data_IF_717745811620
#
_entry.id   IF_717745811620
#
_cell.length_a   1.000
_cell.length_b   1.000
_cell.length_c   1.000
_cell.angle_alpha   90.00
_cell.angle_beta   90.00
_cell.angle_gamma   90.00
#
_symmetry.space_group_name_H-M   'P 1'
#
loop_
_entity.id
_entity.type
_entity.pdbx_description
1 polymer ?
#
# COMPACT_ATOMS: atom_id res chain seq x y z
N UNK A 1 -10.25 16.74 -10.64
CA UNK A 1 -8.81 16.40 -10.21
C UNK A 1 -8.59 16.72 -8.93
N UNK A 2 -7.67 15.58 -8.23
CA UNK A 2 -7.51 15.58 -6.43
C UNK A 2 -6.09 15.92 -6.21
N UNK A 3 -5.89 16.52 -5.51
CA UNK A 3 -4.90 17.21 -4.71
C UNK A 3 -4.25 16.21 -3.80
N UNK A 4 -3.18 15.89 -3.98
CA UNK A 4 -2.78 14.76 -2.34
C UNK A 4 -2.55 15.86 -1.03
N UNK A 5 -3.17 15.11 -0.10
CA UNK A 5 -3.36 15.73 1.03
C UNK A 5 -5.31 16.74 0.94
N UNK A 6 -5.42 16.86 0.45
CA UNK A 6 -6.76 17.56 0.60
C UNK A 6 -7.73 16.41 0.66
N UNK A 7 -8.35 15.90 1.57
CA UNK A 7 -9.46 15.04 1.71
C UNK A 7 -10.81 15.87 1.76
N UNK A 8 -12.10 15.03 2.17
CA UNK A 8 -13.28 15.96 1.86
C UNK A 8 -13.10 17.06 2.90
N UNK A 9 -12.91 16.79 4.15
CA UNK A 9 -13.05 18.05 4.74
C UNK A 9 -12.07 19.27 4.33
N UNK A 10 -10.96 19.13 4.08
CA UNK A 10 -10.10 20.11 3.63
C UNK A 10 -10.59 20.38 2.18
N UNK A 11 -11.39 20.26 1.28
CA UNK A 11 -12.32 20.47 -0.05
C UNK A 11 -13.12 21.23 0.40
N UNK A 12 -14.17 20.90 1.63
CA UNK A 12 -15.01 21.60 1.48
C UNK A 12 -14.56 22.92 2.79
N UNK A 13 -13.47 22.84 3.37
CA UNK A 13 -12.71 24.13 3.50
C UNK A 13 -12.16 25.39 3.11
N UNK A 14 -11.95 24.85 1.73
CA UNK A 14 -11.21 25.45 0.40
C UNK A 14 -12.35 26.20 -0.42
N UNK A 15 -13.73 24.99 -0.23
CA UNK A 15 -14.97 25.43 -1.00
C UNK A 15 -15.36 26.84 -0.20
N UNK A 16 -15.49 26.39 0.92
CA UNK A 16 -16.01 27.56 1.93
C UNK A 16 -15.10 29.78 1.90
N UNK A 17 -13.80 28.64 1.53
CA UNK A 17 -12.80 29.82 1.15
C UNK A 17 -12.73 30.72 -0.21
N UNK A 18 -13.74 30.23 -1.09
CA UNK A 18 -13.85 30.67 -2.13
C UNK A 18 -13.33 29.71 -3.23
N UNK A 19 -12.29 29.22 -3.02
CA UNK A 19 -12.08 28.24 -4.01
C UNK A 19 -13.03 27.45 -4.97
N UNK A 20 -13.03 27.24 -5.98
CA UNK A 20 -13.73 26.33 -7.22
C UNK A 20 -12.93 25.11 -7.69
N UNK A 21 -11.98 25.25 -7.85
CA UNK A 21 -10.48 24.68 -8.87
C UNK A 21 -9.16 24.50 -7.86
N UNK A 22 -8.89 23.19 -8.64
CA UNK A 22 -7.00 22.96 -8.37
C UNK A 22 -6.26 24.46 -8.92
N UNK A 23 -6.91 24.65 -9.80
CA UNK A 23 -6.47 26.05 -10.74
C UNK A 23 -6.26 26.87 -9.68
N UNK A 24 -7.57 27.54 -9.30
CA UNK A 24 -7.48 28.54 -8.29
C UNK A 24 -6.88 28.19 -6.86
N UNK A 25 -6.55 27.16 -6.30
CA UNK A 25 -5.21 26.61 -6.23
C UNK A 25 -3.70 27.09 -6.27
N UNK A 26 -3.87 26.64 -7.04
CA UNK A 26 -2.05 26.82 -7.76
C UNK A 26 -2.54 28.25 -8.23
N UNK A 27 -2.83 29.10 -8.45
CA UNK A 27 -3.02 30.55 -8.55
C UNK A 27 -2.66 30.91 -7.54
N UNK A 28 -3.19 30.72 -6.77
CA UNK A 28 -3.07 31.47 -5.06
C UNK A 28 -1.77 31.43 -4.63
N UNK A 29 -0.49 30.52 -5.29
CA UNK A 29 0.65 30.62 -5.20
C UNK A 29 0.58 29.76 -3.41
N UNK A 30 -0.08 29.60 -2.55
CA UNK A 30 0.16 29.03 -1.19
C UNK A 30 0.08 26.86 -0.67
N UNK A 31 0.45 26.55 -1.99
CA UNK A 31 0.22 25.37 -2.21
C UNK A 31 0.89 24.55 -3.29
N UNK A 32 2.51 25.22 -3.49
CA UNK A 32 3.56 25.04 -3.76
C UNK A 32 3.96 23.62 -3.95
N UNK A 33 3.88 23.33 -2.71
CA UNK A 33 4.54 21.90 -2.63
C UNK A 33 3.73 20.76 -2.90
N UNK A 34 2.03 20.85 -2.29
CA UNK A 34 0.99 19.76 -2.77
C UNK A 34 1.00 19.81 -4.63
N UNK A 35 1.28 20.85 -5.06
CA UNK A 35 1.21 21.09 -6.59
C UNK A 35 2.77 20.32 -7.54
N UNK A 36 3.73 20.69 -6.64
CA UNK A 36 5.10 20.21 -7.71
C UNK A 36 5.32 18.93 -7.89
N UNK A 37 5.09 18.07 -7.63
CA UNK A 37 4.81 16.71 -8.25
C UNK A 37 3.08 15.90 -9.28
N UNK A 38 2.24 16.57 -8.69
CA UNK A 38 0.87 16.91 -9.23
C UNK A 38 0.55 16.35 -10.51
N UNK A 39 0.91 17.39 -11.39
CA UNK A 39 0.71 17.08 -12.74
C UNK A 39 1.33 15.10 -13.12
N UNK A 40 2.54 15.06 -12.62
CA UNK A 40 2.84 13.47 -12.99
C UNK A 40 2.36 12.37 -12.57
N UNK A 41 1.91 12.60 -10.87
CA UNK A 41 1.37 11.30 -9.83
C UNK A 41 -0.74 11.53 -11.00
N UNK A 42 -0.84 12.57 -11.68
CA UNK A 42 -2.24 11.90 -12.33
C UNK A 42 -2.36 10.91 -13.22
N UNK A 43 -0.89 10.90 -14.34
CA UNK A 43 -0.88 10.48 -15.31
C UNK A 43 -1.12 8.79 -14.79
N UNK A 44 -1.61 8.17 -15.43
CA UNK A 44 -1.48 6.22 -15.36
C UNK A 44 -0.01 5.79 -15.41
N UNK A 45 0.37 4.87 -14.47
CA UNK A 45 1.45 4.46 -14.84
C UNK A 45 0.99 2.85 -15.41
N UNK A 46 1.80 2.93 -16.66
CA UNK A 46 2.25 1.79 -17.39
C UNK A 46 2.46 0.37 -16.83
N UNK A 47 2.40 -0.83 -16.62
CA UNK A 47 2.55 -1.93 -15.76
C UNK A 47 4.03 -2.36 -16.42
N UNK A 48 4.64 -2.11 -17.18
CA UNK A 48 6.17 -1.61 -17.27
C UNK A 48 7.05 -1.18 -16.02
N UNK A 49 6.30 0.04 -16.16
CA UNK A 49 6.55 1.14 -15.11
C UNK A 49 6.53 0.29 -13.86
N UNK A 50 5.27 -0.11 -13.61
CA UNK A 50 5.13 -0.59 -11.96
C UNK A 50 6.03 -1.95 -12.11
N UNK A 51 6.39 -2.75 -12.40
CA UNK A 51 7.38 -3.51 -12.37
C UNK A 51 8.79 -3.24 -11.92
N UNK A 52 9.14 -1.87 -13.23
CA UNK A 52 10.49 -1.95 -13.06
C UNK A 52 10.97 -1.04 -11.67
N UNK A 53 9.71 0.07 -11.14
CA UNK A 53 9.60 0.72 -9.75
C UNK A 53 9.64 -0.63 -8.55
N UNK A 54 8.93 -1.72 -8.72
CA UNK A 54 8.72 -2.56 -7.97
C UNK A 54 10.33 -3.16 -7.78
N UNK A 55 10.98 -3.62 -9.14
CA UNK A 55 12.68 -3.97 -8.92
C UNK A 55 13.43 -3.51 -8.25
N UNK A 56 13.21 -2.10 -8.83
CA UNK A 56 14.11 -1.07 -7.68
C UNK A 56 14.08 -1.29 -6.95
N UNK A 57 13.20 -1.22 -5.94
CA UNK A 57 12.89 -1.12 -4.29
C UNK A 57 12.86 -2.75 -3.82
N UNK A 58 12.93 -3.72 -4.61
CA UNK A 58 13.25 -5.22 -4.44
C UNK A 58 14.74 -4.92 -3.98
N UNK A 59 15.92 -4.38 -5.20
CA UNK A 59 16.89 -4.69 -4.77
C UNK A 59 17.55 -3.78 -3.83
N UNK A 60 16.55 -3.00 -2.89
CA UNK A 60 17.07 -2.12 -1.62
C UNK A 60 17.17 -2.80 -0.52
N UNK A 61 15.92 -4.21 -0.92
CA UNK A 61 15.51 -5.19 0.52
C UNK A 61 15.69 -6.66 0.22
N UNK A 62 16.04 -7.19 1.21
CA UNK A 62 17.33 -8.40 0.76
C UNK A 62 16.38 -9.64 0.46
N UNK A 63 14.72 -9.32 0.24
CA UNK A 63 13.88 -10.07 -0.07
C UNK A 63 12.54 -9.68 0.04
N UNK A 64 11.27 -9.96 -1.21
CA UNK A 64 10.23 -9.16 -1.18
C UNK A 64 9.48 -10.17 -1.67
N UNK A 65 7.99 -10.42 -1.41
CA UNK A 65 7.04 -11.00 -2.36
C UNK A 65 5.69 -9.94 -2.46
N UNK A 66 6.08 -9.57 -3.87
CA UNK A 66 5.11 -8.19 -4.81
C UNK A 66 3.70 -9.30 -5.49
N UNK A 67 2.68 -8.51 -5.55
CA UNK A 67 1.93 -9.02 -5.94
C UNK A 67 0.94 -7.82 -6.73
N UNK A 68 0.37 -7.82 -8.18
CA UNK A 68 -0.54 -7.52 -8.81
C UNK A 68 -0.84 -7.59 -10.37
N UNK A 69 -2.43 -7.58 -10.98
CA UNK A 69 -2.43 -8.11 -12.41
C UNK A 69 -3.55 -7.06 -12.72
N UNK A 70 -2.73 -5.51 -13.28
CA UNK A 70 -3.88 -4.75 -13.66
C UNK A 70 -3.04 -4.07 -14.91
N UNK A 71 -3.22 -3.90 -15.78
CA UNK A 71 -2.67 -2.88 -17.47
C UNK A 71 -2.07 -1.73 -16.85
N UNK A 72 -2.97 -1.25 -15.81
CA UNK A 72 -2.71 0.09 -15.79
C UNK A 72 -2.95 0.60 -14.15
N UNK A 73 -1.91 1.32 -13.75
CA UNK A 73 -2.25 1.45 -12.00
C UNK A 73 -2.20 2.91 -12.01
N UNK A 74 -2.94 3.55 -11.19
CA UNK A 74 -3.04 4.94 -10.25
C UNK A 74 -1.59 5.26 -9.66
N UNK A 75 -1.30 4.50 -8.75
CA UNK A 75 -0.64 4.26 -7.68
C UNK A 75 0.36 2.59 -7.28
N UNK A 76 1.44 2.67 -7.04
CA UNK A 76 2.00 1.49 -6.99
C UNK A 76 2.10 0.87 -5.26
N UNK A 77 1.71 0.03 -5.10
CA UNK A 77 1.40 -0.44 -3.42
C UNK A 77 2.22 -1.44 -3.63
N UNK A 78 3.23 -1.71 -2.87
CA UNK A 78 4.37 -2.52 -2.62
C UNK A 78 4.06 -3.00 -0.91
N UNK A 79 3.66 -4.42 -0.94
CA UNK A 79 3.61 -4.92 0.30
C UNK A 79 4.87 -5.89 0.69
N UNK A 80 5.38 -5.56 1.72
CA UNK A 80 6.69 -6.14 2.10
C UNK A 80 6.45 -7.48 3.49
N UNK A 81 7.39 -8.29 3.43
CA UNK A 81 7.40 -9.03 4.43
C UNK A 81 8.49 -10.28 4.47
N UNK A 82 8.64 -10.74 5.37
CA UNK A 82 9.71 -11.58 6.02
C UNK A 82 9.43 -13.19 6.22
N UNK A 83 8.71 -14.11 4.98
CA UNK A 83 8.05 -15.00 5.51
C UNK A 83 9.23 -15.94 6.37
N UNK A 84 8.39 -16.78 7.24
CA UNK A 84 8.85 -17.50 8.50
C UNK A 84 9.85 -16.84 9.79
N UNK A 85 10.18 -15.19 9.44
CA UNK A 85 11.43 -14.36 10.12
C UNK A 85 10.71 -13.25 10.78
N UNK A 86 8.86 -13.75 11.35
CA UNK A 86 8.47 -12.66 12.24
C UNK A 86 9.31 -11.79 13.28
N UNK A 87 9.50 -10.58 13.26
CA UNK A 87 10.02 -9.46 13.85
C UNK A 87 11.31 -9.00 13.29
N UNK A 88 12.15 -9.61 11.78
CA UNK A 88 12.78 -9.16 10.73
C UNK A 88 12.65 -7.51 9.96
N UNK A 89 10.97 -7.43 9.43
CA UNK A 89 10.42 -6.65 9.32
C UNK A 89 10.38 -5.11 10.13
N UNK A 90 11.01 -5.08 11.31
CA UNK A 90 11.14 -3.95 12.30
C UNK A 90 12.24 -2.76 11.63
N UNK A 91 11.80 -1.12 12.20
CA UNK A 91 12.86 -0.50 11.42
C UNK A 91 12.82 -1.16 10.15
N UNK A 92 12.40 -1.63 8.88
CA UNK A 92 12.64 -1.89 7.70
C UNK A 92 12.04 -0.70 6.74
N UNK A 93 10.82 -0.01 7.57
CA UNK A 93 10.46 1.03 6.78
C UNK A 93 11.51 1.99 7.01
N UNK A 94 12.15 2.74 7.63
CA UNK A 94 12.52 3.51 8.25
C UNK A 94 14.09 3.67 7.40
N UNK A 95 14.65 2.59 7.90
CA UNK A 95 15.91 2.35 7.06
C UNK A 95 15.82 2.13 5.12
N UNK A 96 14.51 1.69 4.76
CA UNK A 96 14.34 1.72 3.09
C UNK A 96 14.01 3.02 2.71
N UNK A 97 13.39 4.06 3.42
CA UNK A 97 13.13 5.17 3.01
C UNK A 97 14.34 6.04 3.11
N UNK A 98 15.06 5.91 3.92
CA UNK A 98 16.26 6.69 4.11
C UNK A 98 17.17 6.21 3.26
N UNK A 99 17.45 4.89 2.91
CA UNK A 99 18.52 4.24 1.50
C UNK A 99 17.71 5.35 0.08
N UNK A 100 16.26 5.10 0.42
CA UNK A 100 15.89 5.49 -1.35
C UNK A 100 16.04 6.86 -1.46
N UNK A 101 16.31 8.01 -0.07
CA UNK A 101 16.45 9.36 -0.43
C UNK A 101 17.73 9.45 -0.55
N UNK A 102 18.53 8.77 0.16
CA UNK A 102 20.29 8.89 -0.07
C UNK A 102 21.01 8.54 -1.70
N UNK A 103 20.07 7.47 -2.25
CA UNK A 103 20.38 7.14 -3.39
C UNK A 103 18.84 7.95 -4.49
N UNK A 104 18.44 9.20 -4.22
CA UNK A 104 17.89 10.35 -5.03
C UNK A 104 16.67 9.27 -5.50
N UNK A 105 16.32 8.56 -5.14
CA UNK A 105 15.01 7.59 -5.53
C UNK A 105 13.54 8.42 -4.55
N UNK A 106 13.77 8.96 -3.66
CA UNK A 106 13.09 9.97 -3.20
C UNK A 106 13.46 11.59 -3.21
N UNK A 107 12.50 12.24 -3.71
CA UNK A 107 13.25 13.73 -3.65
C UNK A 107 12.82 14.18 -2.14
N UNK A 108 13.04 15.38 -2.03
CA UNK A 108 13.62 15.69 -0.28
C UNK A 108 12.31 15.90 0.27
N UNK A 109 10.89 16.46 -0.60
CA UNK A 109 9.73 16.65 -0.36
C UNK A 109 8.95 14.95 -0.44
N UNK A 110 9.60 14.34 -0.95
CA UNK A 110 9.05 13.07 -1.39
C UNK A 110 8.12 12.32 -0.56
N UNK A 111 8.47 12.31 0.86
CA UNK A 111 7.49 11.41 1.91
C UNK A 111 6.35 12.54 2.08
N UNK A 112 5.05 11.48 1.48
CA UNK A 112 4.39 12.55 1.76
C UNK A 112 3.30 11.89 3.04
N UNK A 113 3.25 10.68 3.87
CA UNK A 113 3.15 9.94 4.96
C UNK A 113 4.08 8.97 5.17
N UNK A 114 4.43 9.26 6.63
CA UNK A 114 5.06 7.97 7.11
C UNK A 114 4.66 7.19 8.86
N UNK A 115 4.26 6.08 8.70
CA UNK A 115 3.72 5.83 9.82
C UNK A 115 4.34 4.09 10.68
N UNK A 116 4.83 4.29 11.60
CA UNK A 116 5.52 2.79 12.32
C UNK A 116 4.64 2.08 13.42
N UNK A 117 3.59 1.91 13.08
CA UNK A 117 2.93 1.65 14.19
C UNK A 117 3.10 0.00 14.68
N UNK A 118 3.30 -0.70 14.02
CA UNK A 118 4.04 -2.49 13.94
C UNK A 118 5.58 -2.34 14.73
N UNK A 119 6.56 -1.54 14.03
CA UNK A 119 8.00 -1.01 14.78
C UNK A 119 8.03 -0.84 16.46
N UNK A 120 7.08 0.32 16.21
CA UNK A 120 7.02 1.63 17.55
C UNK A 120 5.87 0.62 18.88
N UNK A 121 5.51 -0.67 18.47
CA UNK A 121 4.94 -1.61 19.43
C UNK A 121 5.35 -1.86 20.07
N UNK A 122 6.19 -1.78 21.45
CA UNK A 122 6.31 -2.21 22.58
C UNK A 122 5.23 -3.63 22.77
N UNK A 123 6.13 -4.73 23.26
CA UNK A 123 5.13 -6.05 23.61
C UNK A 123 4.48 -5.69 25.07
N UNK A 124 4.43 -4.47 25.92
CA UNK A 124 3.79 -4.18 26.86
C UNK A 124 1.96 -3.67 26.74
N UNK A 125 1.09 -4.42 26.68
CA UNK A 125 -0.23 -3.40 26.19
C UNK A 125 -0.15 -2.84 26.85
N UNK A 126 -0.40 -1.46 25.80
CA UNK A 126 -1.01 -0.46 26.42
C UNK A 126 -1.45 0.58 25.13
N UNK A 127 -2.46 0.32 24.57
CA UNK A 127 -3.53 1.39 24.06
C UNK A 127 -4.71 0.93 23.05
N UNK A 128 -6.21 1.02 23.68
CA UNK A 128 -7.29 0.46 23.15
C UNK A 128 -7.04 0.93 21.80
N UNK A 129 -6.69 -0.49 20.64
CA UNK A 129 -6.48 -0.06 19.42
C UNK A 129 -7.89 0.49 18.17
N UNK A 130 -7.76 2.05 18.59
CA UNK A 130 -8.68 2.54 18.23
C UNK A 130 -8.24 3.52 16.51
N UNK A 131 -7.53 2.69 16.20
CA UNK A 131 -6.50 3.42 14.56
C UNK A 131 -6.70 2.11 13.79
N UNK A 132 -6.73 2.31 12.14
CA UNK A 132 -7.05 0.98 11.28
C UNK A 132 -6.22 0.54 10.45
N UNK A 133 -5.18 0.89 11.57
CA UNK A 133 -4.15 0.09 10.20
C UNK A 133 -2.78 -0.05 11.28
N UNK A 134 -2.68 -1.26 11.92
CA UNK A 134 -1.46 -1.76 12.15
C UNK A 134 0.32 -1.42 11.50
N UNK A 135 -0.06 -2.06 9.93
CA UNK A 135 1.16 -1.59 9.36
C UNK A 135 1.95 -0.62 9.45
N UNK A 136 3.50 -0.52 9.46
CA UNK A 136 4.34 0.14 8.77
C UNK A 136 4.27 0.74 7.44
N UNK A 137 3.57 1.89 7.38
CA UNK A 137 3.71 2.01 6.01
C UNK A 137 4.41 3.72 5.72
N UNK A 138 5.12 4.02 4.53
CA UNK A 138 5.36 5.35 3.64
C UNK A 138 4.62 5.28 2.41
N UNK A 139 3.80 6.35 2.16
CA UNK A 139 3.36 7.14 0.70
C UNK A 139 4.27 7.90 0.82
N UNK A 140 4.69 7.65 -0.48
CA UNK A 140 6.06 8.47 -1.06
C UNK A 140 5.81 8.81 -2.67
N UNK A 141 6.29 9.69 -3.14
CA UNK A 141 6.79 10.32 -4.28
C UNK A 141 8.46 9.45 -4.59
N UNK A 142 8.27 8.89 -5.51
CA UNK A 142 9.11 8.02 -6.17
C UNK A 142 9.69 8.42 -7.44
N UNK A 143 10.66 9.24 -7.75
CA UNK A 143 11.50 9.48 -8.75
C UNK A 143 11.95 8.41 -9.39
N UNK A 144 11.15 8.35 -10.79
CA UNK A 144 11.90 7.03 -11.20
C UNK A 144 12.35 7.60 -12.91
N UNK A 145 14.30 7.43 -12.47
CA UNK A 145 15.34 8.01 -13.10
C UNK A 145 14.82 8.08 -14.64
N UNK A 146 15.13 8.99 -15.53
CA UNK A 146 15.26 8.81 -16.83
C UNK A 146 16.11 7.59 -17.36
N UNK A 147 16.13 6.98 -18.23
CA UNK A 147 17.15 6.07 -18.87
C UNK A 147 17.27 6.14 -20.48
N UNK A 148 17.08 7.25 -20.90
CA UNK A 148 17.56 7.89 -22.21
C UNK A 148 16.91 7.03 -23.43
N UNK A 149 16.50 6.02 -23.08
CA UNK A 149 15.86 4.88 -24.35
C UNK A 149 13.86 5.17 -24.01
N UNK A 150 13.43 4.77 -23.31
CA UNK A 150 12.04 4.76 -23.15
C UNK A 150 11.35 5.79 -21.50
N UNK A 151 12.49 5.99 -20.87
CA UNK A 151 11.88 7.68 -20.18
C UNK A 151 13.21 8.73 -20.64
N UNK A 152 12.47 9.56 -21.45
CA UNK A 152 13.21 10.74 -21.70
C UNK A 152 13.42 11.65 -20.82
N UNK A 153 12.58 11.62 -19.31
CA UNK A 153 12.72 12.58 -18.35
C UNK A 153 12.42 11.62 -17.15
N UNK A 154 12.66 11.87 -16.29
CA UNK A 154 12.55 11.65 -14.86
C UNK A 154 10.72 11.94 -14.86
N UNK A 155 10.22 10.87 -14.12
CA UNK A 155 8.79 10.92 -13.87
C UNK A 155 8.52 10.52 -12.46
N UNK A 156 7.73 11.16 -11.80
CA UNK A 156 7.27 11.28 -10.01
C UNK A 156 5.82 10.29 -9.94
N UNK A 157 6.43 9.63 -9.59
CA UNK A 157 4.95 8.65 -9.26
C UNK A 157 4.42 8.01 -7.67
N UNK A 158 3.28 7.90 -7.44
CA UNK A 158 2.99 7.65 -6.40
C UNK A 158 3.71 6.00 -5.83
N UNK A 159 4.31 5.94 -4.85
CA UNK A 159 4.16 4.50 -4.20
C UNK A 159 4.02 4.40 -3.09
N UNK A 160 3.06 3.28 -2.37
CA UNK A 160 3.08 3.19 -1.16
C UNK A 160 3.74 2.02 -0.56
N UNK A 161 4.56 2.21 0.48
CA UNK A 161 5.25 1.01 0.95
C UNK A 161 4.34 0.66 2.24
N UNK A 162 4.45 -0.35 1.99
CA UNK A 162 3.71 -1.19 3.67
C UNK A 162 4.35 -2.55 3.90
N UNK A 163 4.77 -1.99 5.19
CA UNK A 163 5.60 -3.19 5.89
C UNK A 163 4.42 -4.08 6.39
N UNK A 164 4.25 -5.44 6.35
CA UNK A 164 3.48 -6.52 7.15
C UNK A 164 4.11 -7.39 7.94
N UNK A 165 4.01 -8.22 8.97
CA UNK A 165 4.37 -9.16 9.66
C UNK A 165 4.05 -10.49 9.15
N UNK A 166 4.80 -11.47 9.18
CA UNK A 166 4.48 -12.59 8.42
C UNK A 166 3.29 -13.23 8.67
N UNK A 167 2.74 -13.54 10.02
CA UNK A 167 1.48 -14.25 10.95
C UNK A 167 -0.01 -13.19 9.80
N UNK A 168 0.50 -11.82 9.43
CA UNK A 168 -0.67 -11.23 9.50
C UNK A 168 -0.91 -10.80 7.77
N UNK A 169 0.27 -11.53 6.79
CA UNK A 169 0.40 -10.85 5.59
C UNK A 169 -0.51 -10.85 4.79
N UNK A 170 -1.35 -12.00 4.91
CA UNK A 170 -2.89 -12.76 4.03
C UNK A 170 -3.41 -11.53 4.02
N UNK A 171 -3.64 -10.91 5.99
CA UNK A 171 -4.65 -9.78 5.69
C UNK A 171 -4.10 -8.53 5.24
N UNK A 172 -3.04 -8.47 5.25
CA UNK A 172 -2.53 -7.27 4.84
C UNK A 172 -2.28 -6.82 3.41
N UNK A 173 -2.58 -8.04 2.62
CA UNK A 173 -3.05 -8.40 1.52
C UNK A 173 -4.48 -8.30 0.86
N UNK A 174 -5.19 -8.50 1.82
CA UNK A 174 -6.69 -8.54 1.64
C UNK A 174 -6.73 -7.14 1.51
N UNK A 175 -6.54 -6.72 2.64
CA UNK A 175 -6.44 -4.87 3.36
C UNK A 175 -6.40 -4.03 2.34
N UNK A 176 -5.37 -4.30 0.77
CA UNK A 176 -4.04 -3.42 0.48
C UNK A 176 -5.20 -4.02 -1.23
N UNK A 177 -5.65 -5.21 -0.94
CA UNK A 177 -5.97 -4.63 -2.55
C UNK A 177 -7.93 -4.57 -2.90
N UNK A 178 -8.49 -4.32 -1.86
CA UNK A 178 -9.75 -3.76 -1.86
C UNK A 178 -10.62 -4.65 -2.50
N UNK A 179 -11.92 -4.54 -2.72
CA UNK A 179 -12.29 -3.31 -2.72
C UNK A 179 -12.72 -2.37 -1.97
N UNK A 180 -12.83 -1.34 -1.18
CA UNK A 180 -13.16 -0.28 -0.06
C UNK A 180 -14.63 -1.14 0.18
N UNK A 181 -15.59 -1.39 -0.60
CA UNK A 181 -16.77 -1.97 -0.28
C UNK A 181 -16.73 -3.32 -0.04
N UNK A 182 -15.96 -4.14 -0.47
CA UNK A 182 -15.28 -5.72 -0.27
C UNK A 182 -14.56 -5.75 0.94
N UNK A 183 -13.93 -4.87 1.56
CA UNK A 183 -14.20 -4.55 2.87
C UNK A 183 -14.33 -4.30 3.76
N UNK A 184 -15.05 -3.72 3.38
CA UNK A 184 -16.52 -2.97 4.46
C UNK A 184 -17.56 -4.23 4.72
N UNK A 185 -17.69 -4.78 3.55
CA UNK A 185 -18.41 -6.03 3.97
C UNK A 185 -17.72 -7.26 4.61
N UNK A 186 -16.93 -7.55 4.41
CA UNK A 186 -15.35 -8.48 5.18
C UNK A 186 -15.36 -7.97 6.70
N UNK A 187 -15.30 -6.76 6.43
CA UNK A 187 -15.42 -5.98 8.61
C UNK A 187 -16.25 -6.60 9.38
N UNK A 188 -17.36 -6.24 8.09
CA UNK A 188 -18.89 -6.55 8.83
C UNK A 188 -19.31 -7.94 9.40
N UNK A 189 -18.82 -8.59 8.55
CA UNK A 189 -18.79 -10.44 9.05
C UNK A 189 -18.13 -10.54 9.41
N UNK A 190 -16.72 -10.47 9.39
CA UNK A 190 -15.95 -10.75 10.40
C UNK A 190 -16.29 -10.45 12.05
N UNK A 191 -17.03 -9.40 12.13
CA UNK A 191 -17.48 -8.84 13.57
C UNK A 191 -18.76 -9.65 13.92
N UNK A 192 -19.21 -10.49 13.25
CA UNK A 192 -20.82 -11.04 13.45
C UNK A 192 -20.11 -12.45 14.01
N UNK A 193 -18.89 -13.15 13.53
CA UNK A 193 -18.11 -14.08 13.73
C UNK A 193 -17.69 -14.06 15.05
N UNK A 194 -17.68 -12.86 15.57
CA UNK A 194 -16.55 -12.64 16.55
C UNK A 194 -15.38 -11.98 16.70
N UNK A 195 -14.84 -11.80 15.53
CA UNK A 195 -13.28 -11.46 14.74
C UNK A 195 -13.39 -10.15 14.68
N UNK A 196 -12.47 -9.11 14.78
CA UNK A 196 -11.72 -7.95 14.21
C UNK A 196 -10.87 -8.17 13.42
N UNK A 197 -11.74 -7.34 11.88
CA UNK A 197 -10.64 -7.93 10.69
C UNK A 197 -10.21 -6.06 10.83
N UNK A 198 -8.78 -6.22 9.84
CA UNK A 198 -8.23 -4.99 9.88
C UNK A 198 -6.50 -5.35 8.90
N UNK A 199 -6.59 -4.04 7.93
CA UNK A 199 -5.09 -4.42 7.36
C UNK A 199 -3.80 -4.86 7.91
N UNK A 200 -3.68 -4.46 9.14
CA UNK A 200 -3.00 -5.07 10.46
C UNK A 200 -3.11 -6.58 10.69
N UNK A 201 -4.25 -7.31 10.70
CA UNK A 201 -4.37 -8.97 10.49
C UNK A 201 -5.82 -9.29 11.11
N UNK A 202 -6.30 -10.47 11.16
CA UNK A 202 -7.43 -10.82 11.95
C UNK A 202 -7.19 -11.07 13.56
N UNK A 203 -8.07 -10.95 14.46
CA UNK A 203 -7.87 -10.78 15.61
C UNK A 203 -9.43 -11.29 16.44
N UNK A 204 -9.25 -12.38 17.72
CA UNK A 204 -10.22 -12.48 18.14
C UNK A 204 -11.03 -11.58 19.05
N UNK A 205 -12.57 -11.24 18.80
CA UNK A 205 -12.82 -10.14 19.74
C UNK A 205 -13.25 -10.27 21.21
N UNK A 206 -12.65 -9.46 21.78
CA UNK A 206 -12.39 -9.84 23.50
C UNK A 206 -11.13 -9.85 23.67
N UNK A 207 -10.49 -11.09 23.02
CA UNK A 207 -9.44 -11.33 24.11
C UNK A 207 -7.98 -11.06 22.74
N UNK A 208 -8.49 -10.01 21.61
CA UNK A 208 -7.25 -9.86 21.27
C UNK A 208 -6.04 -10.38 20.31
N UNK A 209 -6.47 -11.90 20.67
CA UNK A 209 -4.95 -12.43 20.13
C UNK A 209 -5.54 -12.79 18.61
N UNK A 210 -4.30 -12.93 17.82
CA UNK A 210 -4.14 -13.22 16.72
C UNK A 210 -4.47 -14.21 16.56
N UNK A 211 -5.20 -14.47 14.93
CA UNK A 211 -5.48 -15.51 14.24
C UNK A 211 -4.29 -15.49 13.10
N UNK A 212 -3.73 -16.44 12.94
CA UNK A 212 -2.77 -16.23 11.69
C UNK A 212 -3.20 -16.22 10.84
N UNK A 213 -2.63 -15.33 9.67
CA UNK A 213 -3.38 -15.66 8.59
C UNK A 213 -2.16 -14.89 7.66
N UNK A 214 -1.27 -15.83 7.48
CA UNK A 214 0.03 -15.82 6.45
C UNK A 214 -0.51 -15.61 4.97
N UNK A 215 -1.32 -16.28 4.71
CA UNK A 215 -1.58 -16.37 3.21
C UNK A 215 -3.14 -15.67 3.08
N UNK A 216 -3.56 -15.26 2.20
CA UNK A 216 -4.99 -14.36 1.85
C UNK A 216 -5.97 -15.58 2.22
N UNK A 217 -5.94 -16.76 1.29
CA UNK A 217 -6.97 -17.78 1.81
C UNK A 217 -7.17 -18.46 3.61
N UNK A 218 -6.19 -17.55 4.14
CA UNK A 218 -6.29 -18.01 5.90
C UNK A 218 -7.63 -17.13 6.13
N UNK A 219 -7.17 -16.18 5.49
CA UNK A 219 -8.18 -14.73 6.20
C UNK A 219 -9.67 -15.66 6.01
N UNK A 220 -10.19 -15.52 4.28
CA UNK A 220 -11.44 -16.41 4.08
C UNK A 220 -11.55 -17.97 4.67
N UNK A 221 -10.73 -18.80 5.12
CA UNK A 221 -11.14 -19.97 6.11
C UNK A 221 -11.37 -19.94 7.31
N UNK A 222 -10.65 -18.47 7.88
CA UNK A 222 -10.90 -18.36 9.11
C UNK A 222 -11.99 -17.46 9.48
N UNK A 223 -12.48 -16.94 8.23
CA UNK A 223 -14.10 -16.50 7.86
C UNK A 223 -15.34 -17.10 7.77
N UNK A 224 -15.19 -18.49 7.81
CA UNK A 224 -15.79 -19.80 6.69
C UNK A 224 -16.51 -19.06 5.25
N UNK A 225 -15.55 -18.28 4.70
CA UNK A 225 -16.21 -17.72 3.51
C UNK A 225 -14.91 -18.66 1.83
N UNK A 226 -15.69 -18.56 1.02
CA UNK A 226 -15.06 -19.20 -0.45
C UNK A 226 -13.91 -18.19 -0.52
N UNK A 227 -12.88 -18.30 -0.89
CA UNK A 227 -11.72 -17.20 -1.10
C UNK A 227 -11.99 -17.27 -2.60
N UNK A 228 -12.17 -15.51 -2.92
CA UNK A 228 -12.04 -14.83 -3.90
C UNK A 228 -11.24 -14.02 -4.48
N UNK A 229 -10.71 -14.54 -5.86
CA UNK A 229 -9.29 -13.99 -6.17
C UNK A 229 -9.46 -12.53 -6.32
N UNK A 230 -8.76 -12.03 -6.12
CA UNK A 230 -8.35 -10.03 -6.35
C UNK A 230 -9.54 -9.97 -7.37
N UNK A 231 -8.71 -10.05 -8.91
CA UNK A 231 -9.48 -9.81 -9.65
C UNK A 231 -10.98 -10.03 -9.62
N UNK A 232 -12.00 -10.77 -8.97
CA UNK A 232 -13.30 -10.97 -9.16
C UNK A 232 -13.83 -10.76 -7.59
N UNK A 233 -13.43 -9.57 -6.97
CA UNK A 233 -13.75 -9.08 -5.44
C UNK A 233 -14.71 -7.66 -6.09
N UNK A 234 -15.84 -8.37 -5.36
CA UNK A 234 -16.85 -7.04 -5.78
C UNK A 234 -16.53 -5.37 -6.01
N UNK A 235 -16.92 -4.68 -6.83
CA UNK A 235 -16.27 -3.22 -6.77
C UNK A 235 -15.43 -2.55 -7.21
N UNK A 236 -14.43 -3.80 -7.65
CA UNK A 236 -13.14 -3.82 -8.64
C UNK A 236 -14.29 -4.17 -10.39
N UNK A 237 -14.10 -2.74 -10.99
CA UNK A 237 -14.11 -3.07 -12.73
C UNK A 237 -13.59 -4.33 -12.93
N UNK A 238 -14.94 -4.97 -13.14
CA UNK A 238 -14.60 -6.13 -14.02
C UNK A 238 -13.73 -5.66 -15.62
N UNK A 239 -12.67 -5.99 -15.77
CA UNK A 239 -11.95 -5.66 -16.76
C UNK A 239 -12.02 -7.59 -17.55
N UNK A 240 -13.19 -7.66 -18.32
CA UNK A 240 -13.47 -8.96 -19.25
C UNK A 240 -12.04 -8.87 -20.02
N UNK A 241 -11.34 -9.70 -19.74
CA UNK A 241 -10.61 -9.90 -20.50
C UNK A 241 -9.62 -11.69 -20.49
N UNK A 242 -9.84 -12.46 -21.68
CA UNK A 242 -9.13 -14.01 -21.49
C UNK A 242 -8.12 -13.42 -21.44
N UNK A 243 -7.15 -14.15 -20.58
CA UNK A 243 -5.44 -14.13 -20.65
C UNK A 243 -4.60 -13.56 -19.97
N UNK A 244 -5.18 -13.63 -18.16
CA UNK A 244 -4.26 -13.18 -17.60
C UNK A 244 -2.88 -14.05 -17.22
N UNK A 245 -2.29 -15.24 -17.49
CA UNK A 245 -1.12 -15.87 -17.06
C UNK A 245 -0.55 -15.49 -15.63
N UNK A 246 -0.91 -16.59 -14.77
CA UNK A 246 0.05 -16.71 -13.39
C UNK A 246 1.65 -16.91 -13.35
N UNK A 247 2.41 -15.51 -12.85
CA UNK A 247 3.65 -15.82 -12.76
C UNK A 247 3.76 -16.07 -11.27
N UNK A 248 4.07 -17.51 -10.50
CA UNK A 248 4.26 -17.45 -9.03
C UNK A 248 5.93 -17.60 -9.02
N UNK A 249 6.85 -16.66 -8.38
CA UNK A 249 7.79 -16.50 -8.37
C UNK A 249 7.92 -17.53 -6.98
N UNK A 250 8.00 -18.66 -7.34
CA UNK A 250 8.66 -19.66 -6.29
C UNK A 250 10.31 -19.78 -6.02
N UNK A 251 10.68 -19.22 -5.70
CA UNK A 251 12.44 -19.11 -5.35
C UNK A 251 12.82 -19.85 -4.37
N UNK A 252 12.35 -21.08 -4.85
CA UNK A 252 13.13 -22.47 -4.11
C UNK A 252 14.48 -21.83 -4.39
N UNK A 253 15.38 -21.44 -3.67
CA UNK A 253 17.22 -21.55 -3.31
C UNK A 253 17.38 -22.86 -2.53
N UNK A 254 17.79 -23.68 -3.41
CA UNK A 254 18.37 -25.26 -2.80
C UNK A 254 19.55 -24.89 -2.20
N UNK A 255 19.61 -25.72 -1.27
CA UNK A 255 20.91 -25.34 -0.16
C UNK A 255 21.93 -26.19 -1.42
N UNK A 256 22.81 -24.87 -1.30
CA UNK A 256 24.63 -25.78 -2.03
C UNK A 256 25.58 -25.15 -0.61
#
# INVERSE_FOLDING_TARGET
MTVHGIGHHGARDLYSQGFRSAEDMRKSGRWEKEFRYHDDIQHPIPRAEVESIARFVQIQVERIEYRRGKTMSNDVDLLITFPHQDGRERGLLRRLCHRLEVKGFIPPDGILSFSEPATLRSTRENKKAGSFDALDKALIVFKHVANSTTRKRDHYRRVDLIIARWPSFGAAIVGWSGSTQFERDLRRHAEKLGFKFDSGGLRVRGTNEVVPTAHERDVFRALSLKWIHAQRRPGERALDRPGAFEIHTWGRVGNC
#
